data_IF_256570218096
#
_entry.id   IF_256570218096
#
_cell.length_a   1.000
_cell.length_b   1.000
_cell.length_c   1.000
_cell.angle_alpha   90.00
_cell.angle_beta   90.00
_cell.angle_gamma   90.00
#
_symmetry.space_group_name_H-M   'P 1'
#
loop_
_entity.id
_entity.type
_entity.pdbx_description
1 polymer ?
#
# COMPACT_ATOMS: atom_id res chain seq x y z
N UNK A 1 -35.76 26.78 -46.75
CA UNK A 1 -34.64 28.21 -46.39
C UNK A 1 -33.56 27.62 -45.09
N UNK A 2 -32.38 27.79 -45.25
CA UNK A 2 -31.41 27.12 -44.60
C UNK A 2 -31.23 28.95 -43.73
N UNK A 3 -30.76 28.31 -42.26
CA UNK A 3 -29.30 28.64 -41.65
C UNK A 3 -28.92 28.25 -40.78
N UNK A 4 -27.94 27.06 -40.91
CA UNK A 4 -27.02 26.85 -39.54
C UNK A 4 -26.44 27.75 -38.83
N UNK A 5 -26.15 27.84 -37.02
CA UNK A 5 -25.15 29.08 -36.67
C UNK A 5 -24.81 28.64 -35.68
N UNK A 6 -23.82 27.19 -36.20
CA UNK A 6 -22.61 27.00 -34.94
C UNK A 6 -21.43 28.11 -34.13
N UNK A 7 -22.12 27.99 -32.53
CA UNK A 7 -21.21 28.94 -32.13
C UNK A 7 -20.13 28.67 -31.09
N UNK A 8 -19.57 27.90 -31.09
CA UNK A 8 -18.36 27.84 -30.30
C UNK A 8 -18.16 27.27 -29.18
N UNK A 9 -17.39 25.53 -28.49
CA UNK A 9 -16.69 25.90 -27.72
C UNK A 9 -15.66 27.19 -26.75
N UNK A 10 -15.88 27.02 -25.80
CA UNK A 10 -14.53 27.77 -24.93
C UNK A 10 -14.93 26.92 -23.72
N UNK A 11 -13.49 26.30 -23.54
CA UNK A 11 -12.84 25.87 -22.72
C UNK A 11 -12.66 26.76 -21.23
N UNK A 12 -13.51 26.67 -19.89
CA UNK A 12 -12.71 27.73 -18.95
C UNK A 12 -12.15 26.67 -18.21
N UNK A 13 -11.02 26.64 -18.19
CA UNK A 13 -9.86 26.18 -17.23
C UNK A 13 -9.67 27.49 -16.30
N UNK A 14 -10.38 27.05 -15.02
CA UNK A 14 -10.60 28.12 -13.77
C UNK A 14 -9.43 27.32 -13.03
N UNK A 15 -8.31 27.53 -12.99
CA UNK A 15 -7.40 27.73 -11.63
C UNK A 15 -6.52 28.74 -11.55
N UNK A 16 -6.97 29.26 -10.31
CA UNK A 16 -5.71 29.27 -9.49
C UNK A 16 -6.16 29.67 -7.90
N UNK A 17 -5.59 28.44 -7.35
CA UNK A 17 -4.77 28.40 -6.51
C UNK A 17 -5.43 29.33 -4.75
N UNK A 18 -5.56 27.93 -4.06
CA UNK A 18 -5.37 28.27 -2.45
C UNK A 18 -4.79 27.28 -1.96
N UNK A 19 -3.80 27.13 -1.43
CA UNK A 19 -3.48 26.16 -1.03
C UNK A 19 -3.85 25.70 0.81
N UNK A 20 -4.65 24.80 0.35
CA UNK A 20 -5.16 24.03 1.42
C UNK A 20 -4.18 22.94 1.49
N UNK A 21 -3.53 23.42 2.58
CA UNK A 21 -2.15 22.70 3.15
C UNK A 21 -2.58 20.79 3.82
N UNK A 22 -1.86 20.33 3.84
CA UNK A 22 -2.76 18.73 3.73
C UNK A 22 -3.24 18.62 5.20
N UNK A 23 -4.70 17.92 5.17
CA UNK A 23 -5.39 17.36 6.07
C UNK A 23 -4.36 16.73 6.98
N UNK A 24 -4.24 17.28 8.05
CA UNK A 24 -3.82 16.49 9.04
C UNK A 24 -4.31 15.35 9.37
N UNK A 25 -4.62 13.86 9.09
CA UNK A 25 -5.39 13.19 9.64
C UNK A 25 -5.81 12.05 8.54
N UNK A 26 -5.12 11.94 7.13
CA UNK A 26 -5.50 10.83 6.28
C UNK A 26 -3.88 10.10 5.71
N UNK A 27 -3.31 9.97 7.16
CA UNK A 27 -2.07 8.89 7.25
C UNK A 27 -2.72 7.77 6.36
N UNK A 28 -2.44 7.62 4.73
CA UNK A 28 -2.49 6.64 3.75
C UNK A 28 -1.44 5.88 4.29
N UNK A 29 -1.71 4.52 4.26
CA UNK A 29 0.25 4.12 3.98
C UNK A 29 0.33 3.73 2.89
N UNK A 30 1.16 4.59 2.19
CA UNK A 30 1.26 3.99 0.84
C UNK A 30 2.76 4.63 1.07
N UNK A 31 3.48 3.14 1.46
CA UNK A 31 5.20 2.68 1.24
C UNK A 31 4.96 1.52 1.14
N UNK A 32 5.41 1.02 0.15
CA UNK A 32 5.52 -0.42 0.14
C UNK A 32 6.81 -0.57 1.17
N UNK A 33 6.48 -1.30 2.03
CA UNK A 33 7.55 -1.43 3.60
C UNK A 33 8.65 -2.53 2.69
N UNK A 34 9.15 -2.21 1.40
CA UNK A 34 10.97 -2.21 1.60
C UNK A 34 11.52 -2.19 2.76
N UNK A 35 11.86 -3.00 3.47
CA UNK A 35 13.35 -3.13 4.57
C UNK A 35 12.42 -2.75 5.89
N UNK A 36 11.81 -2.60 6.54
CA UNK A 36 11.22 -2.33 7.99
C UNK A 36 12.02 -3.28 8.79
N UNK A 37 13.09 -3.22 9.50
CA UNK A 37 14.00 -3.55 10.39
C UNK A 37 13.33 -3.81 11.41
N UNK A 38 13.36 -5.21 11.52
CA UNK A 38 12.65 -6.46 12.25
C UNK A 38 13.20 -5.89 13.83
N UNK A 39 13.92 -5.22 14.16
CA UNK A 39 14.41 -5.20 15.61
C UNK A 39 14.17 -3.88 16.19
N UNK A 40 13.99 -2.46 14.97
CA UNK A 40 13.24 -1.88 15.62
C UNK A 40 12.13 -1.82 15.80
N UNK A 41 11.20 -2.47 15.88
CA UNK A 41 9.75 -2.65 15.65
C UNK A 41 9.38 -3.51 17.04
N UNK A 42 8.57 -3.32 17.90
CA UNK A 42 7.68 -3.40 19.02
C UNK A 42 6.95 -4.77 19.07
N UNK A 43 7.01 -5.85 19.98
CA UNK A 43 6.13 -7.30 20.09
C UNK A 43 5.18 -6.99 19.25
N UNK A 44 4.03 -6.18 19.59
CA UNK A 44 3.32 -5.57 18.80
C UNK A 44 3.04 -5.62 17.50
N UNK A 45 3.66 -4.82 17.09
CA UNK A 45 4.03 -4.34 16.05
C UNK A 45 4.80 -5.65 14.75
N UNK A 46 5.25 -6.09 15.30
CA UNK A 46 5.41 -7.55 14.38
C UNK A 46 4.43 -8.74 14.64
N UNK A 47 3.91 -8.75 15.68
CA UNK A 47 2.44 -9.62 15.67
C UNK A 47 1.60 -9.03 14.61
N UNK A 48 1.75 -7.70 14.53
CA UNK A 48 0.73 -6.63 13.39
C UNK A 48 1.21 -7.33 11.89
N UNK A 49 2.57 -7.09 11.61
CA UNK A 49 3.32 -7.49 10.67
C UNK A 49 3.15 -8.77 10.38
N UNK A 50 3.00 -9.60 10.99
CA UNK A 50 2.83 -11.32 10.57
C UNK A 50 1.32 -11.55 10.09
N UNK A 51 0.49 -10.89 11.10
CA UNK A 51 -1.07 -11.46 10.46
C UNK A 51 -1.39 -10.65 8.96
N UNK A 52 -0.90 -9.37 8.98
CA UNK A 52 -0.65 -8.61 7.59
C UNK A 52 -0.44 -9.51 6.22
N UNK A 53 1.05 -10.26 6.73
CA UNK A 53 1.37 -10.88 5.97
C UNK A 53 0.85 -12.33 5.73
N UNK A 54 0.25 -13.04 6.74
CA UNK A 54 -0.58 -13.82 5.88
C UNK A 54 -1.72 -13.39 5.49
N UNK A 55 -2.81 -12.69 5.61
CA UNK A 55 -3.63 -11.57 4.80
C UNK A 55 -3.36 -12.00 3.55
N UNK A 56 -1.60 -11.50 3.25
CA UNK A 56 -1.27 -11.07 2.05
C UNK A 56 -1.01 -12.13 1.13
N UNK A 57 -0.28 -13.52 2.12
CA UNK A 57 -0.50 -14.43 1.67
C UNK A 57 -1.94 -15.20 0.76
N UNK A 58 -2.34 -15.07 1.53
CA UNK A 58 -3.80 -15.79 1.49
C UNK A 58 -4.86 -14.94 -0.04
N UNK A 59 -4.49 -13.92 -0.04
CA UNK A 59 -5.06 -13.30 -1.21
C UNK A 59 -3.84 -14.02 -2.71
N UNK A 60 -2.86 -13.68 -2.26
CA UNK A 60 -1.89 -14.60 -3.36
C UNK A 60 -1.74 -15.57 -3.94
N UNK A 61 -2.69 -16.42 -2.80
CA UNK A 61 -3.23 -17.83 -3.19
C UNK A 61 -4.39 -17.66 -3.69
N UNK A 62 -5.09 -16.99 -3.71
CA UNK A 62 -6.32 -16.95 -4.25
C UNK A 62 -6.07 -16.11 -6.22
N UNK A 63 -5.21 -15.28 -5.89
CA UNK A 63 -5.32 -14.51 -7.22
C UNK A 63 -4.00 -15.30 -7.92
N UNK A 64 -4.57 -16.60 -8.67
CA UNK A 64 -3.49 -17.55 -9.41
C UNK A 64 -2.80 -17.44 -10.60
N UNK A 65 -1.19 -16.68 -10.55
CA UNK A 65 -0.30 -16.65 -11.77
C UNK A 65 1.18 -16.27 -11.16
N UNK A 66 1.47 -16.54 -12.58
CA UNK A 66 3.33 -17.15 -12.36
C UNK A 66 4.03 -16.20 -11.46
N UNK A 67 3.31 -14.62 -11.67
CA UNK A 67 4.33 -13.33 -10.92
C UNK A 67 3.92 -13.83 -9.80
N UNK A 68 3.08 -14.48 -9.21
CA UNK A 68 2.57 -14.37 -7.61
C UNK A 68 3.43 -15.58 -6.60
N UNK A 69 3.97 -16.31 -7.39
CA UNK A 69 4.75 -17.32 -7.11
C UNK A 69 6.57 -16.94 -6.21
N UNK A 70 6.80 -15.95 -6.83
CA UNK A 70 8.03 -14.77 -6.38
C UNK A 70 7.65 -14.88 -4.99
N UNK A 71 6.25 -13.77 -5.49
CA UNK A 71 5.99 -12.88 -4.22
C UNK A 71 5.19 -13.80 -2.60
N UNK A 72 4.55 -14.90 -3.57
CA UNK A 72 4.69 -15.76 -2.08
C UNK A 72 5.59 -16.32 -1.63
N UNK A 73 7.10 -16.65 -2.02
CA UNK A 73 7.81 -16.89 -1.04
C UNK A 73 8.33 -15.86 -0.83
N UNK A 74 8.74 -14.53 -1.20
CA UNK A 74 9.35 -13.27 -0.50
C UNK A 74 8.60 -12.81 1.08
N UNK A 75 7.25 -13.45 0.91
CA UNK A 75 5.98 -13.31 2.08
C UNK A 75 6.92 -14.08 2.89
N UNK A 76 6.69 -15.52 2.24
CA UNK A 76 7.41 -16.66 3.92
C UNK A 76 8.39 -16.24 4.77
N UNK A 77 9.33 -15.57 3.41
CA UNK A 77 10.72 -15.70 3.72
C UNK A 77 10.92 -14.56 4.87
N UNK A 78 10.12 -13.61 4.85
CA UNK A 78 9.29 -11.95 6.05
C UNK A 78 8.77 -13.30 6.67
N UNK A 79 7.75 -13.71 7.02
CA UNK A 79 7.30 -14.32 7.83
C UNK A 79 8.21 -15.06 9.30
N UNK A 80 9.07 -16.07 8.33
CA UNK A 80 10.16 -16.97 9.04
C UNK A 80 11.41 -16.06 9.49
N UNK A 81 11.27 -14.93 9.38
CA UNK A 81 12.03 -13.31 10.19
C UNK A 81 11.63 -12.61 10.89
N UNK A 82 10.18 -12.00 10.81
CA UNK A 82 9.64 -11.67 12.10
C UNK A 82 9.07 -12.69 13.01
N UNK A 83 9.10 -14.35 12.97
CA UNK A 83 9.11 -14.96 13.91
C UNK A 83 10.30 -15.62 14.75
N UNK A 84 11.32 -15.51 13.82
CA UNK A 84 12.66 -15.34 14.70
C UNK A 84 12.97 -14.33 15.77
N UNK A 85 12.42 -13.05 15.18
CA UNK A 85 12.62 -11.73 15.86
C UNK A 85 11.59 -11.97 16.85
N UNK A 86 10.58 -12.48 16.82
CA UNK A 86 9.91 -12.89 18.23
C UNK A 86 10.36 -13.59 18.94
N UNK A 87 10.68 -15.14 18.98
CA UNK A 87 11.17 -15.68 19.50
C UNK A 87 12.60 -14.91 20.00
N UNK A 88 13.75 -14.40 19.14
CA UNK A 88 14.49 -13.63 20.14
C UNK A 88 14.51 -12.40 21.55
N UNK A 89 13.00 -11.92 21.60
CA UNK A 89 12.67 -11.55 22.35
C UNK A 89 12.40 -11.80 23.63
N UNK A 90 13.02 -11.25 24.71
CA UNK A 90 12.76 -11.94 26.49
C UNK A 90 11.03 -12.10 27.15
N UNK A 91 10.37 -12.92 26.99
CA UNK A 91 8.70 -12.81 27.37
C UNK A 91 8.44 -11.61 28.69
#
# INVERSE_FOLDING_TARGET
MTTISEHRSATTLERPIGAGGPAPGAQRPTAAASGTDLCMLTVRELIAQLARSEDQLKLARLQQGEQQVGSMRQLRDRQAAIIRELRSRPA
#
